data_IF_870078445519
#
_entry.id   IF_870078445519
#
_cell.length_a   1.000
_cell.length_b   1.000
_cell.length_c   1.000
_cell.angle_alpha   90.00
_cell.angle_beta   90.00
_cell.angle_gamma   90.00
#
_symmetry.space_group_name_H-M   'P 1'
#
loop_
_entity.id
_entity.type
_entity.pdbx_description
1 polymer ?
#
# COMPACT_ATOMS: atom_id res chain seq x y z
N UNK A 1 -23.84 5.20 16.20
CA UNK A 1 -23.39 5.78 15.32
C UNK A 1 -21.81 5.60 14.90
N UNK A 2 -21.37 6.26 14.02
CA UNK A 2 -20.02 5.84 13.58
C UNK A 2 -19.02 6.93 14.39
N UNK A 3 -18.13 6.77 15.08
CA UNK A 3 -17.16 7.82 15.78
C UNK A 3 -15.85 7.62 15.45
N UNK A 4 -15.26 8.48 14.40
CA UNK A 4 -14.03 8.76 13.99
C UNK A 4 -13.65 9.91 14.89
N UNK A 5 -12.48 9.87 14.84
CA UNK A 5 -11.48 11.18 15.26
C UNK A 5 -9.87 10.53 14.25
N UNK A 6 -9.36 12.59 14.17
CA UNK A 6 -8.47 12.13 13.33
C UNK A 6 -7.78 13.31 14.16
N UNK A 7 -6.28 12.94 14.12
CA UNK A 7 -5.31 13.57 15.00
C UNK A 7 -3.89 14.19 13.96
N UNK A 8 -3.15 15.11 14.20
CA UNK A 8 -2.06 15.23 13.68
C UNK A 8 -1.07 15.49 14.67
N UNK A 9 0.33 14.57 14.44
CA UNK A 9 0.98 14.45 15.64
C UNK A 9 2.11 15.92 16.12
N UNK A 10 2.36 16.43 14.51
CA UNK A 10 2.80 17.55 14.57
C UNK A 10 1.97 18.84 14.78
N UNK A 11 0.31 18.79 15.22
CA UNK A 11 -0.03 19.83 15.82
C UNK A 11 -0.31 20.00 17.32
N UNK A 12 -0.81 18.50 17.37
CA UNK A 12 -1.13 17.64 18.68
C UNK A 12 -0.20 16.79 19.66
N UNK A 13 1.25 17.21 19.98
CA UNK A 13 1.69 16.80 20.34
C UNK A 13 1.79 15.64 21.44
N UNK A 14 0.28 15.40 22.12
CA UNK A 14 -0.01 14.92 23.39
C UNK A 14 -1.54 14.26 22.63
N UNK A 15 -1.53 13.92 21.37
CA UNK A 15 -2.55 13.68 20.71
C UNK A 15 -2.49 11.73 21.20
N UNK A 16 -1.12 11.34 21.12
CA UNK A 16 -0.92 10.01 22.04
C UNK A 16 -1.48 9.31 22.90
N UNK A 17 -1.70 10.65 24.16
CA UNK A 17 -2.12 10.67 25.65
C UNK A 17 -2.72 10.27 25.87
N UNK A 18 -3.34 8.51 26.52
CA UNK A 18 -4.69 8.11 27.21
C UNK A 18 -4.92 7.00 26.21
N UNK A 19 -4.10 6.48 25.13
CA UNK A 19 -4.03 5.39 24.17
C UNK A 19 -2.95 4.69 24.69
N UNK A 20 -2.87 3.07 24.97
CA UNK A 20 -1.89 2.08 25.36
C UNK A 20 -1.32 1.40 24.42
N UNK A 21 -1.78 1.47 23.10
CA UNK A 21 -1.66 1.01 21.84
C UNK A 21 -1.46 1.66 20.46
N UNK A 22 -0.44 1.70 19.65
CA UNK A 22 -0.99 1.95 18.10
C UNK A 22 -1.11 0.85 17.14
N UNK A 23 -1.43 0.95 16.12
CA UNK A 23 -1.72 -0.26 15.19
C UNK A 23 -1.64 0.19 13.98
N UNK A 24 -0.66 -0.60 13.19
CA UNK A 24 -0.11 -0.39 11.71
C UNK A 24 -0.73 -1.28 11.18
N UNK A 25 -1.56 -0.45 10.22
CA UNK A 25 -1.91 -1.41 9.28
C UNK A 25 -1.74 -1.08 8.03
N UNK A 26 -1.73 -2.07 7.07
CA UNK A 26 -1.50 -1.52 5.30
C UNK A 26 0.00 -1.47 5.21
N UNK A 27 0.99 -2.18 4.87
CA UNK A 27 2.41 -2.67 4.41
C UNK A 27 2.72 -3.46 3.81
N UNK A 28 3.28 -3.43 3.01
CA UNK A 28 3.92 -4.31 1.46
C UNK A 28 5.49 -4.85 1.67
N UNK A 29 5.85 -6.00 1.81
CA UNK A 29 7.37 -6.28 1.53
C UNK A 29 7.85 -7.29 0.38
N UNK A 30 8.60 -7.74 0.64
CA UNK A 30 9.19 -8.05 -0.89
C UNK A 30 8.53 -9.69 -1.03
N UNK A 31 7.19 -9.53 -0.33
CA UNK A 31 6.67 -11.06 -0.97
C UNK A 31 5.18 -9.95 -1.87
N UNK A 32 5.11 -9.07 -1.68
CA UNK A 32 4.20 -8.65 -2.59
C UNK A 32 4.73 -8.12 -4.15
N UNK A 33 3.41 -8.04 -4.98
CA UNK A 33 4.16 -8.40 -6.35
C UNK A 33 3.32 -7.01 -7.11
N UNK A 34 4.31 -5.66 -6.80
CA UNK A 34 3.92 -4.80 -7.69
C UNK A 34 3.89 -4.92 -9.26
N UNK A 35 2.47 -4.63 -10.03
CA UNK A 35 2.79 -4.22 -11.30
C UNK A 35 3.61 -3.63 -11.87
N UNK A 36 4.38 -3.38 -12.90
CA UNK A 36 5.30 -2.58 -13.60
C UNK A 36 4.25 -1.55 -14.87
N UNK A 37 3.10 -1.97 -14.58
CA UNK A 37 2.19 -1.12 -15.48
C UNK A 37 1.80 0.26 -15.29
N UNK A 38 2.25 0.54 -14.27
CA UNK A 38 2.16 1.82 -13.66
C UNK A 38 3.10 2.52 -14.36
N UNK A 39 4.50 2.49 -14.75
CA UNK A 39 5.92 2.19 -15.19
C UNK A 39 5.49 3.05 -16.60
N UNK A 40 4.60 2.10 -17.26
CA UNK A 40 4.54 1.89 -18.53
C UNK A 40 3.71 3.43 -19.09
N UNK A 41 2.46 3.64 -17.91
CA UNK A 41 1.66 4.32 -18.08
C UNK A 41 1.99 6.20 -17.56
N UNK A 42 3.11 6.13 -16.69
CA UNK A 42 3.60 7.09 -16.15
C UNK A 42 4.19 7.95 -17.13
N UNK A 43 5.02 6.89 -18.22
CA UNK A 43 5.79 7.32 -19.36
C UNK A 43 4.87 8.65 -20.29
N UNK A 44 3.66 7.85 -20.18
CA UNK A 44 2.35 8.64 -21.20
C UNK A 44 2.27 9.94 -20.64
N UNK A 45 2.36 10.77 -19.34
CA UNK A 45 2.28 11.96 -18.87
C UNK A 45 3.58 12.33 -18.78
N UNK A 46 4.57 11.84 -18.72
CA UNK A 46 5.65 12.52 -18.46
C UNK A 46 6.20 12.54 -20.54
N UNK A 47 5.71 13.12 -21.18
CA UNK A 47 5.71 12.98 -22.51
C UNK A 47 7.57 13.26 -23.30
N UNK A 48 7.84 13.62 -22.23
CA UNK A 48 9.90 13.56 -22.46
C UNK A 48 10.58 12.09 -22.19
N UNK A 49 9.88 11.65 -21.11
CA UNK A 49 10.61 10.43 -21.18
C UNK A 49 10.17 9.38 -22.33
N UNK A 50 9.10 9.36 -22.95
CA UNK A 50 8.37 8.32 -23.97
C UNK A 50 9.43 8.31 -24.73
N UNK A 51 9.98 9.08 -25.23
CA UNK A 51 11.22 8.54 -26.20
C UNK A 51 12.13 7.68 -26.41
N UNK A 52 12.82 7.98 -24.99
CA UNK A 52 13.78 7.10 -23.83
C UNK A 52 13.44 5.78 -23.97
N UNK A 53 12.23 5.90 -23.61
CA UNK A 53 11.73 4.31 -23.37
C UNK A 53 11.36 3.81 -24.58
N UNK A 54 10.70 4.37 -25.20
CA UNK A 54 10.33 3.51 -26.83
C UNK A 54 11.38 3.13 -27.42
N UNK A 55 12.65 3.96 -27.29
CA UNK A 55 14.57 3.71 -27.52
C UNK A 55 14.82 2.63 -27.13
N UNK A 56 14.57 1.95 -25.73
CA UNK A 56 14.80 1.02 -24.67
C UNK A 56 14.49 -0.27 -24.90
N UNK A 57 13.21 0.03 -25.48
CA UNK A 57 12.28 -1.24 -26.03
C UNK A 57 12.27 -1.72 -27.29
N UNK A 58 12.79 -0.58 -28.19
CA UNK A 58 13.36 -0.83 -29.53
C UNK A 58 14.87 -1.59 -29.42
N UNK A 59 15.41 -1.39 -28.08
CA UNK A 59 16.60 -1.64 -28.11
C UNK A 59 16.65 -3.15 -27.71
N UNK A 60 16.01 -3.28 -26.77
CA UNK A 60 15.95 -4.97 -25.69
C UNK A 60 15.35 -5.28 -26.80
N UNK A 61 14.30 -5.63 -27.71
CA UNK A 61 13.86 -6.31 -28.64
C UNK A 61 14.73 -6.56 -29.74
N UNK A 62 15.09 -5.83 -30.45
CA UNK A 62 16.81 -6.01 -31.67
C UNK A 62 17.96 -6.56 -30.70
N UNK A 63 18.14 -6.80 -29.91
CA UNK A 63 19.57 -7.12 -29.15
C UNK A 63 19.21 -8.15 -28.25
N UNK A 64 18.11 -8.72 -27.38
CA UNK A 64 17.97 -9.89 -26.96
C UNK A 64 16.85 -10.47 -27.31
N UNK A 65 16.49 -10.50 -27.92
CA UNK A 65 15.16 -10.81 -28.70
C UNK A 65 13.64 -10.99 -27.47
N UNK A 66 13.53 -10.05 -26.25
CA UNK A 66 12.98 -9.78 -25.26
C UNK A 66 12.05 -8.61 -25.47
N UNK A 67 10.65 -9.19 -25.63
CA UNK A 67 9.58 -8.35 -25.41
C UNK A 67 9.23 -8.03 -24.44
N UNK A 68 9.16 -6.74 -24.22
CA UNK A 68 9.18 -5.72 -22.47
C UNK A 68 7.66 -6.29 -22.61
N UNK A 69 7.36 -7.28 -21.91
CA UNK A 69 6.05 -7.15 -21.19
C UNK A 69 5.46 -6.70 -19.55
N UNK A 70 4.95 -5.79 -19.68
CA UNK A 70 4.82 -4.60 -18.76
C UNK A 70 3.41 -5.03 -17.58
N UNK A 71 2.64 -5.69 -17.85
CA UNK A 71 1.42 -6.71 -17.40
C UNK A 71 2.02 -7.71 -16.83
N UNK A 72 3.01 -8.89 -17.44
CA UNK A 72 3.86 -9.91 -16.62
C UNK A 72 4.75 -9.14 -15.90
N UNK A 73 5.32 -8.15 -15.74
CA UNK A 73 6.67 -8.03 -15.16
C UNK A 73 6.13 -7.40 -13.97
N UNK A 74 6.80 -7.23 -12.49
CA UNK A 74 6.77 -6.67 -11.51
C UNK A 74 7.55 -6.27 -10.60
N UNK A 75 7.69 -5.37 -9.92
CA UNK A 75 8.71 -5.36 -8.72
C UNK A 75 7.88 -5.65 -7.02
N UNK A 76 9.31 -6.32 -6.14
CA UNK A 76 9.07 -6.38 -5.08
C UNK A 76 9.33 -5.52 -4.26
N UNK A 77 8.82 -4.78 -2.99
CA UNK A 77 9.04 -3.95 -1.76
C UNK A 77 10.65 -4.16 -1.08
N UNK A 78 11.46 -3.26 -1.00
CA UNK A 78 12.86 -3.25 -0.65
C UNK A 78 12.86 -4.12 0.85
N UNK A 79 11.57 -4.06 1.70
CA UNK A 79 11.98 -4.88 3.24
C UNK A 79 11.39 -6.52 3.08
N UNK A 80 12.42 -6.91 3.64
CA UNK A 80 11.64 -8.67 4.22
C UNK A 80 10.71 -8.45 5.09
N UNK A 81 10.02 -9.64 5.07
CA UNK A 81 8.58 -9.66 6.51
C UNK A 81 9.40 -9.02 7.35
N UNK A 82 10.55 -9.45 8.00
CA UNK A 82 10.90 -9.34 9.52
C UNK A 82 11.31 -7.76 9.39
N UNK A 83 12.10 -7.16 8.62
CA UNK A 83 12.80 -5.85 8.66
C UNK A 83 11.59 -4.52 8.20
N UNK A 84 9.98 -4.59 7.52
CA UNK A 84 8.85 -4.35 7.61
C UNK A 84 8.31 -4.13 8.56
N UNK A 85 8.03 -5.40 9.59
CA UNK A 85 7.39 -5.16 11.22
C UNK A 85 8.17 -5.02 11.97
N UNK A 86 9.40 -5.07 11.75
CA UNK A 86 10.49 -4.08 12.98
C UNK A 86 10.74 -2.84 12.74
N UNK A 87 10.31 -2.24 11.18
CA UNK A 87 9.79 -0.57 11.03
C UNK A 87 8.97 -0.16 11.56
N UNK A 88 7.64 -0.81 11.32
CA UNK A 88 6.36 -0.59 11.90
C UNK A 88 6.46 -0.53 13.58
N UNK A 89 6.75 -1.51 14.25
CA UNK A 89 6.91 -1.86 15.56
C UNK A 89 8.05 -0.83 16.21
N UNK A 90 8.95 -0.51 15.60
CA UNK A 90 9.70 0.77 16.04
C UNK A 90 9.58 1.92 16.02
N UNK A 91 8.62 2.32 14.92
CA UNK A 91 7.99 3.75 14.67
C UNK A 91 6.45 3.92 15.98
N UNK A 92 6.15 2.62 16.13
CA UNK A 92 4.94 3.09 17.30
C UNK A 92 5.56 2.85 18.97
N UNK A 93 6.45 1.86 19.11
CA UNK A 93 7.25 1.58 20.74
C UNK A 93 8.54 2.59 21.00
N UNK A 94 9.14 3.34 20.09
CA UNK A 94 10.35 4.81 20.04
C UNK A 94 9.66 5.58 19.86
N UNK A 95 8.59 6.09 18.72
CA UNK A 95 8.50 7.09 18.98
C UNK A 95 6.83 7.55 19.75
N UNK A 96 6.25 6.64 19.88
CA UNK A 96 4.81 6.58 20.39
C UNK A 96 5.00 6.32 22.18
N UNK A 97 6.15 5.51 22.49
CA UNK A 97 6.19 4.90 23.69
C UNK A 97 5.06 4.18 24.01
N UNK A 98 4.80 3.51 22.90
CA UNK A 98 3.15 2.63 23.02
C UNK A 98 3.07 1.21 23.02
N UNK A 99 2.82 0.29 23.12
CA UNK A 99 2.75 -1.20 22.72
C UNK A 99 2.07 -0.81 20.96
N UNK A 100 2.99 -1.65 19.90
CA UNK A 100 3.03 -1.52 18.74
C UNK A 100 2.10 -3.42 18.30
N UNK A 101 1.12 -3.07 17.42
CA UNK A 101 0.08 -4.08 16.42
C UNK A 101 0.71 -3.51 15.51
N UNK A 102 1.21 -4.56 14.64
CA UNK A 102 1.48 -4.34 13.16
C UNK A 102 0.41 -5.47 12.37
N UNK A 103 -0.23 -5.03 10.90
CA UNK A 103 -0.56 -5.81 10.44
C UNK A 103 0.11 -5.75 9.05
N UNK A 104 0.54 -6.74 8.38
CA UNK A 104 1.14 -6.61 6.76
C UNK A 104 0.21 -7.32 6.05
N UNK A 105 -0.12 -6.74 4.70
CA UNK A 105 -1.05 -6.89 3.75
C UNK A 105 -0.45 -7.00 2.28
N UNK A 106 0.44 -7.90 2.07
CA UNK A 106 1.06 -7.64 0.90
C UNK A 106 0.02 -8.59 -0.24
N UNK A 107 0.13 -7.89 -1.51
CA UNK A 107 -0.77 -8.14 -2.59
C UNK A 107 -1.02 -9.60 -3.00
N UNK A 108 -2.24 -10.17 -2.48
CA UNK A 108 -3.30 -11.22 -3.04
C UNK A 108 -2.16 -12.60 -2.09
N UNK A 109 -1.57 -12.27 -1.11
CA UNK A 109 -0.66 -13.39 -0.43
C UNK A 109 -0.77 -13.01 0.76
N UNK A 110 -0.15 -13.80 1.91
CA UNK A 110 -0.03 -14.12 3.15
C UNK A 110 1.37 -14.63 3.53
N UNK A 111 2.20 -14.74 3.06
CA UNK A 111 3.71 -15.46 3.05
C UNK A 111 4.19 -14.98 3.96
N UNK A 112 4.04 -13.25 4.00
CA UNK A 112 4.90 -12.61 4.80
C UNK A 112 4.29 -12.88 6.47
N UNK A 113 3.03 -12.41 6.78
CA UNK A 113 2.59 -12.72 8.25
C UNK A 113 2.63 -14.20 8.30
N UNK A 114 2.48 -15.29 7.59
CA UNK A 114 2.73 -16.96 7.96
C UNK A 114 4.57 -17.09 8.14
N UNK A 115 5.19 -16.36 7.37
CA UNK A 115 6.75 -16.30 8.09
C UNK A 115 7.35 -15.67 9.08
N UNK A 116 6.28 -14.77 9.84
CA UNK A 116 6.86 -13.68 10.70
C UNK A 116 6.25 -14.94 12.05
N UNK A 117 5.32 -15.43 11.92
CA UNK A 117 4.32 -16.21 12.67
C UNK A 117 5.27 -17.48 13.00
N UNK A 118 6.44 -17.70 12.44
CA UNK A 118 7.24 -18.82 12.56
C UNK A 118 8.52 -17.96 13.75
N UNK A 119 8.82 -16.44 13.68
CA UNK A 119 9.67 -15.96 14.87
C UNK A 119 8.57 -15.64 15.70
N UNK A 120 9.23 -16.21 16.95
CA UNK A 120 8.63 -15.38 18.71
C UNK A 120 8.58 -14.46 18.89
N UNK A 121 9.09 -13.41 18.15
CA UNK A 121 8.74 -11.66 18.88
C UNK A 121 8.01 -11.00 17.55
N UNK A 122 7.24 -12.34 17.05
CA UNK A 122 6.21 -11.21 15.84
C UNK A 122 5.42 -12.79 15.52
N UNK A 123 5.46 -13.84 16.54
CA UNK A 123 4.34 -15.03 16.77
C UNK A 123 2.77 -13.91 16.64
N UNK A 124 2.48 -12.83 17.21
CA UNK A 124 0.96 -11.95 17.70
C UNK A 124 0.69 -11.48 15.76
N UNK A 125 1.50 -11.26 14.89
CA UNK A 125 1.07 -10.64 13.97
C UNK A 125 -0.30 -11.01 13.21
N UNK A 126 -1.02 -10.61 13.09
CA UNK A 126 -2.72 -10.87 12.36
C UNK A 126 -1.94 -11.77 11.06
N UNK A 127 -2.63 -12.36 10.31
CA UNK A 127 -2.72 -13.24 8.92
C UNK A 127 -3.06 -12.09 8.10
N UNK A 128 -3.20 -11.50 7.22
CA UNK A 128 -3.65 -10.33 6.98
C UNK A 128 -2.84 -10.16 4.95
N UNK A 129 -4.32 -9.80 4.35
CA UNK A 129 -3.79 -9.81 2.89
C UNK A 129 -4.31 -8.48 2.42
N UNK A 130 -3.71 -7.43 1.27
CA UNK A 130 -4.41 -7.26 0.59
C UNK A 130 -5.04 -7.69 -0.78
N UNK A 131 -6.20 -7.65 -0.66
CA UNK A 131 -7.18 -8.52 -2.02
C UNK A 131 -7.33 -7.70 -2.65
N UNK A 132 -6.80 -7.95 -3.40
CA UNK A 132 -7.37 -7.23 -5.51
C UNK A 132 -8.80 -8.05 -6.15
N UNK A 133 -9.80 -6.78 -5.84
CA UNK A 133 -11.16 -7.33 -6.01
C UNK A 133 -11.38 -6.72 -7.42
N UNK A 134 -11.62 -6.97 -8.32
CA UNK A 134 -12.28 -7.16 -10.15
C UNK A 134 -13.45 -6.34 -9.43
N UNK A 135 -14.15 -5.03 -10.03
CA UNK A 135 -15.20 -4.55 -10.11
C UNK A 135 -15.61 -3.89 -10.90
N UNK A 136 -16.26 -4.22 -12.11
CA UNK A 136 -17.05 -3.45 -13.19
C UNK A 136 -15.24 -3.14 -14.24
N UNK A 137 -14.93 -2.50 -14.59
CA UNK A 137 -13.82 -2.26 -15.71
C UNK A 137 -12.67 -1.66 -14.60
N UNK A 138 -12.63 -2.00 -13.14
CA UNK A 138 -11.56 -1.64 -12.22
C UNK A 138 -11.44 -2.94 -11.67
N UNK A 139 -10.39 -2.51 -10.50
CA UNK A 139 -10.14 -3.63 -9.68
C UNK A 139 -9.85 -2.41 -8.25
N UNK A 140 -10.70 -2.73 -7.15
CA UNK A 140 -10.66 -2.60 -5.50
C UNK A 140 -9.87 -3.25 -4.55
N UNK A 141 -9.05 -2.84 -3.51
CA UNK A 141 -8.28 -3.17 -2.56
C UNK A 141 -8.78 -3.24 -1.39
N UNK A 142 -8.92 -4.76 -0.79
CA UNK A 142 -9.96 -4.68 0.15
C UNK A 142 -9.08 -5.54 1.50
N UNK A 143 -8.13 -4.56 2.42
CA UNK A 143 -7.34 -4.75 3.51
C UNK A 143 -8.36 -6.26 4.44
N UNK A 144 -7.82 -7.44 4.27
CA UNK A 144 -8.39 -9.08 5.05
C UNK A 144 -7.58 -8.99 6.03
N UNK A 145 -8.06 -8.43 7.37
CA UNK A 145 -6.85 -8.40 8.49
C UNK A 145 -7.53 -9.43 9.36
N UNK A 146 -6.35 -10.21 9.93
CA UNK A 146 -6.15 -11.29 11.24
C UNK A 146 -7.60 -12.49 10.77
N UNK A 147 -7.32 -12.97 9.45
CA UNK A 147 -7.81 -14.29 9.05
C UNK A 147 -7.88 -15.32 10.05
N UNK A 148 -8.25 -16.36 10.30
CA UNK A 148 -8.03 -17.42 11.16
C UNK A 148 -6.57 -18.09 10.72
N UNK A 149 -5.82 -18.25 11.73
CA UNK A 149 -4.67 -19.07 11.55
C UNK A 149 -4.93 -20.64 10.53
N UNK A 150 -5.63 -21.45 10.95
CA UNK A 150 -6.09 -22.59 11.03
C UNK A 150 -6.44 -22.80 9.22
N UNK A 151 -7.41 -21.48 8.74
CA UNK A 151 -8.14 -21.50 7.50
C UNK A 151 -7.35 -20.39 6.64
N UNK A 152 -6.39 -19.74 6.94
CA UNK A 152 -5.78 -18.76 5.81
C UNK A 152 -5.70 -19.09 5.15
N UNK A 153 -4.56 -20.14 4.75
CA UNK A 153 -4.73 -21.08 3.53
C UNK A 153 -5.76 -21.39 2.43
N UNK A 154 -7.02 -21.83 2.92
CA UNK A 154 -8.06 -21.93 2.33
C UNK A 154 -8.78 -20.93 1.73
N UNK A 155 -8.67 -19.94 2.77
CA UNK A 155 -9.42 -18.80 2.20
C UNK A 155 -8.25 -17.47 1.16
N UNK A 156 -6.73 -17.76 0.89
CA UNK A 156 -6.30 -17.37 0.02
C UNK A 156 -6.83 -17.87 -1.21
N UNK A 157 -6.58 -19.67 -1.10
CA UNK A 157 -7.07 -20.06 -2.59
C UNK A 157 -8.39 -19.75 -2.94
N UNK A 158 -9.69 -19.46 -2.24
CA UNK A 158 -10.93 -18.97 -2.15
C UNK A 158 -10.72 -17.02 -3.28
N UNK A 159 -9.98 -16.94 -2.43
CA UNK A 159 -9.75 -15.72 -2.70
C UNK A 159 -8.87 -15.26 -3.87
N UNK A 160 -8.17 -16.04 -4.25
CA UNK A 160 -7.45 -16.15 -5.60
C UNK A 160 -8.30 -16.12 -6.55
N UNK A 161 -9.47 -17.42 -6.74
CA UNK A 161 -9.89 -17.76 -7.08
C UNK A 161 -10.83 -17.12 -7.77
N UNK A 162 -11.65 -16.41 -6.67
CA UNK A 162 -12.49 -15.38 -7.23
C UNK A 162 -12.14 -14.04 -7.62
N UNK A 163 -10.90 -13.91 -7.96
CA UNK A 163 -9.50 -12.66 -8.67
C UNK A 163 -9.61 -13.25 -9.86
N UNK A 164 -9.13 -14.58 -10.11
CA UNK A 164 -9.31 -15.29 -11.58
C UNK A 164 -10.09 -14.86 -12.52
N UNK A 165 -11.60 -14.85 -11.44
CA UNK A 165 -12.70 -15.04 -12.52
C UNK A 165 -13.18 -13.87 -13.53
N UNK A 166 -13.16 -13.82 -14.71
CA UNK A 166 -13.61 -12.70 -15.11
C UNK A 166 -14.79 -12.20 -14.96
N UNK A 167 -14.44 -10.42 -14.84
CA UNK A 167 -16.28 -9.68 -14.47
C UNK A 167 -17.16 -9.90 -15.14
N UNK A 168 -16.91 -9.99 -16.53
CA UNK A 168 -18.05 -10.35 -17.75
C UNK A 168 -18.65 -11.91 -16.99
N UNK A 169 -18.23 -12.32 -16.74
CA UNK A 169 -19.07 -14.15 -16.52
C UNK A 169 -19.37 -14.49 -14.94
N UNK A 170 -19.09 -13.58 -14.19
CA UNK A 170 -19.06 -13.65 -12.40
C UNK A 170 -20.49 -13.76 -11.85
N UNK A 171 -20.70 -14.46 -11.57
CA UNK A 171 -21.94 -14.48 -10.53
C UNK A 171 -21.45 -12.96 -9.67
N UNK A 172 -22.91 -12.52 -9.66
CA UNK A 172 -22.91 -10.80 -9.03
C UNK A 172 -22.88 -11.06 -7.67
N UNK A 173 -23.73 -12.54 -6.76
CA UNK A 173 -23.65 -12.92 -5.33
C UNK A 173 -22.55 -13.69 -5.29
N UNK A 174 -21.49 -13.75 -5.58
CA UNK A 174 -20.25 -14.81 -5.38
C UNK A 174 -19.37 -13.13 -4.06
N UNK A 175 -19.37 -12.29 -4.77
CA UNK A 175 -18.76 -11.58 -3.88
C UNK A 175 -19.25 -11.20 -2.73
N UNK A 176 -20.58 -10.59 -2.68
CA UNK A 176 -21.38 -10.60 -1.65
C UNK A 176 -21.11 -12.02 -0.56
N UNK A 177 -21.09 -12.94 -0.95
CA UNK A 177 -20.89 -14.61 0.10
C UNK A 177 -19.65 -14.29 0.51
N UNK A 178 -18.43 -13.90 -0.30
CA UNK A 178 -17.05 -13.81 0.60
C UNK A 178 -17.18 -12.92 1.31
N UNK A 179 -17.80 -11.51 1.23
CA UNK A 179 -17.49 -10.92 2.03
C UNK A 179 -18.33 -10.86 3.50
N UNK A 180 -20.09 -11.53 3.37
CA UNK A 180 -20.28 -11.84 4.16
C UNK A 180 -20.03 -13.22 4.79
N UNK A 181 -19.09 -14.10 4.51
CA UNK A 181 -18.27 -14.98 5.35
C UNK A 181 -17.45 -14.44 6.21
N UNK A 182 -17.02 -13.86 5.17
CA UNK A 182 -14.75 -12.70 6.48
C UNK A 182 -16.03 -11.74 7.09
N UNK A 183 -17.18 -11.05 7.23
CA UNK A 183 -17.51 -10.31 8.59
C UNK A 183 -18.39 -11.15 9.50
N UNK A 184 -18.91 -12.53 8.72
CA UNK A 184 -19.27 -13.25 10.19
C UNK A 184 -17.84 -13.70 11.44
N UNK A 185 -17.09 -14.08 10.89
CA UNK A 185 -15.83 -14.42 11.75
C UNK A 185 -15.61 -12.96 12.06
N UNK A 186 -15.71 -13.41 13.87
CA UNK A 186 -15.78 -12.21 14.72
C UNK A 186 -13.94 -11.52 14.82
N UNK A 187 -13.28 -11.92 14.66
CA UNK A 187 -11.92 -11.53 14.70
C UNK A 187 -11.28 -10.53 13.24
N UNK A 188 -12.33 -10.62 12.15
CA UNK A 188 -11.64 -10.16 11.33
C UNK A 188 -12.29 -8.79 11.13
N UNK A 189 -11.48 -8.46 10.54
CA UNK A 189 -11.72 -6.75 9.91
C UNK A 189 -11.57 -6.61 8.03
N UNK A 190 -12.44 -5.97 7.45
CA UNK A 190 -12.49 -5.77 6.40
C UNK A 190 -12.42 -4.63 5.96
N UNK A 191 -11.20 -3.92 5.48
CA UNK A 191 -10.91 -2.30 5.21
C UNK A 191 -10.65 -2.23 3.59
N UNK A 192 -11.44 -1.29 3.40
CA UNK A 192 -11.73 -0.86 2.05
C UNK A 192 -10.34 0.43 1.77
N UNK A 193 -9.19 -0.37 1.40
CA UNK A 193 -8.43 0.48 1.27
C UNK A 193 -8.21 1.45 0.31
N UNK A 194 -7.55 2.68 0.45
CA UNK A 194 -7.45 3.60 -0.21
C UNK A 194 -8.60 3.76 -1.26
N UNK A 195 -9.94 3.63 -0.56
CA UNK A 195 -10.86 3.83 -1.95
C UNK A 195 -11.11 4.52 -3.13
N UNK A 196 -9.90 5.86 -3.08
CA UNK A 196 -10.32 7.09 -4.54
C UNK A 196 -9.51 6.90 -5.37
N UNK A 197 -8.33 5.46 -5.05
CA UNK A 197 -7.08 5.26 -5.75
C UNK A 197 -7.51 5.21 -6.92
N UNK A 198 -8.06 5.65 -8.41
CA UNK A 198 -8.16 5.62 -10.17
C UNK A 198 -6.63 4.65 -10.54
N UNK A 199 -6.42 3.55 -9.84
CA UNK A 199 -5.73 2.72 -10.43
C UNK A 199 -5.45 2.45 -11.63
N UNK A 200 -6.45 2.40 -12.35
CA UNK A 200 -6.59 1.79 -13.48
C UNK A 200 -7.22 2.87 -14.35
N UNK A 201 -6.77 3.88 -13.74
CA UNK A 201 -7.34 5.12 -14.80
C UNK A 201 -9.08 5.17 -15.72
N UNK A 202 -9.63 4.87 -15.02
CA UNK A 202 -11.31 4.62 -15.35
C UNK A 202 -11.86 6.37 -15.53
N UNK A 203 -11.34 7.13 -15.28
CA UNK A 203 -11.23 8.81 -14.90
C UNK A 203 -12.48 8.75 -13.49
N UNK A 204 -11.69 9.97 -13.06
CA UNK A 204 -12.27 10.43 -11.70
C UNK A 204 -13.87 9.88 -11.20
N UNK A 205 -14.68 10.83 -12.31
CA UNK A 205 -16.17 10.68 -12.23
C UNK A 205 -16.80 8.81 -12.42
N UNK A 206 -16.20 8.47 -13.17
CA UNK A 206 -16.46 6.93 -13.25
C UNK A 206 -16.14 6.11 -12.61
N UNK A 207 -15.00 6.20 -11.68
CA UNK A 207 -14.24 5.88 -10.39
C UNK A 207 -15.00 6.37 -9.45
N UNK A 208 -15.51 7.13 -9.34
CA UNK A 208 -16.55 7.68 -8.19
C UNK A 208 -17.74 6.98 -7.98
N UNK A 209 -18.41 6.83 -9.06
CA UNK A 209 -19.78 6.36 -9.32
C UNK A 209 -19.63 4.10 -9.14
N UNK A 210 -18.31 4.02 -9.13
CA UNK A 210 -18.16 2.06 -8.93
C UNK A 210 -17.84 2.39 -7.35
N UNK A 211 -17.31 3.34 -6.72
CA UNK A 211 -16.87 3.25 -5.35
C UNK A 211 -18.15 2.97 -4.88
N UNK A 212 -19.05 4.03 -4.99
CA UNK A 212 -20.22 4.00 -4.60
C UNK A 212 -21.67 3.14 -4.85
N UNK A 213 -21.28 2.43 -5.53
CA UNK A 213 -22.19 1.15 -6.23
C UNK A 213 -21.39 -0.06 -5.02
N UNK A 214 -19.94 -0.21 -4.94
CA UNK A 214 -19.50 -1.11 -4.43
C UNK A 214 -20.31 -0.95 -3.06
N UNK A 215 -20.48 0.59 -2.48
CA UNK A 215 -20.27 0.24 -1.12
C UNK A 215 -22.16 0.05 -0.93
N UNK A 216 -22.74 0.70 -1.76
CA UNK A 216 -24.13 0.60 -1.74
C UNK A 216 -24.98 -0.79 -1.85
N UNK A 217 -23.77 -2.08 -2.67
CA UNK A 217 -24.18 -3.33 -2.49
C UNK A 217 -23.20 -3.86 -1.34
N UNK A 218 -22.47 -3.53 -1.08
CA UNK A 218 -21.56 -4.70 -0.16
C UNK A 218 -20.73 -3.56 1.22
N UNK A 219 -21.41 -2.58 1.30
CA UNK A 219 -20.80 -1.42 2.35
C UNK A 219 -21.11 -2.21 3.99
N UNK A 220 -22.21 -2.76 4.31
CA UNK A 220 -22.88 -3.83 5.41
C UNK A 220 -21.43 -4.26 5.84
N UNK A 221 -20.70 -5.00 4.74
CA UNK A 221 -19.59 -6.24 5.59
C UNK A 221 -17.99 -5.47 5.01
N UNK A 222 -18.26 -4.33 4.80
CA UNK A 222 -16.87 -2.73 5.06
C UNK A 222 -16.91 -2.28 6.89
N UNK A 223 -15.92 -2.73 7.04
CA UNK A 223 -15.74 -2.37 9.06
C UNK A 223 -15.35 -0.70 8.98
N UNK A 224 -14.44 -0.09 7.85
CA UNK A 224 -13.93 1.17 7.76
C UNK A 224 -13.35 1.06 6.29
N UNK A 225 -13.21 2.76 6.26
CA UNK A 225 -12.43 2.92 4.87
C UNK A 225 -11.02 3.67 4.98
N UNK A 226 -10.23 3.17 4.63
CA UNK A 226 -9.12 3.49 4.82
C UNK A 226 -8.58 5.54 4.43
N UNK A 227 -7.75 6.14 5.57
CA UNK A 227 -7.08 7.02 5.38
C UNK A 227 -5.84 6.96 5.28
N UNK A 228 -5.04 7.13 3.78
CA UNK A 228 -4.05 6.21 3.23
C UNK A 228 -2.74 7.08 3.40
N UNK A 229 -1.61 6.73 4.52
CA UNK A 229 -0.27 7.21 4.88
C UNK A 229 0.30 7.49 3.66
N UNK A 230 0.50 6.97 2.07
CA UNK A 230 1.42 7.56 0.93
C UNK A 230 0.43 8.01 0.18
N UNK A 231 -1.40 8.99 0.37
CA UNK A 231 -2.04 9.57 -0.46
C UNK A 231 -1.96 10.92 0.19
N UNK A 232 -2.26 12.33 -0.74
CA UNK A 232 -2.61 13.38 -0.54
C UNK A 232 -3.75 13.78 0.48
N UNK A 233 -3.14 14.89 1.16
CA UNK A 233 -4.88 15.37 2.21
C UNK A 233 -5.71 15.15 1.19
N UNK A 234 -6.20 15.97 0.26
CA UNK A 234 -7.27 15.77 -0.56
C UNK A 234 -8.03 14.83 -1.01
N UNK A 235 -7.12 13.56 -1.28
CA UNK A 235 -7.83 12.40 -1.19
C UNK A 235 -8.38 11.76 -0.11
N UNK A 236 -7.17 11.89 0.88
CA UNK A 236 -8.02 11.52 2.39
C UNK A 236 -9.23 11.98 2.88
N UNK A 237 -9.09 13.58 2.57
CA UNK A 237 -10.74 14.38 3.14
C UNK A 237 -11.70 13.83 2.19
N UNK A 238 -11.58 13.67 1.19
CA UNK A 238 -12.64 13.35 0.14
C UNK A 238 -13.04 11.45 0.89
N UNK A 239 -11.91 10.53 0.97
CA UNK A 239 -12.42 8.73 1.64
C UNK A 239 -12.79 9.54 3.45
N UNK A 240 -12.53 10.68 4.00
CA UNK A 240 -13.51 10.71 5.00
C UNK A 240 -15.19 11.04 4.82
N UNK A 241 -14.90 12.00 4.13
CA UNK A 241 -16.16 11.93 3.10
C UNK A 241 -17.27 11.38 2.76
N UNK A 242 -16.71 10.61 2.05
CA UNK A 242 -17.53 9.33 1.58
C UNK A 242 -17.44 8.30 2.85
N UNK A 243 -16.70 8.12 3.68
CA UNK A 243 -16.70 7.47 4.98
C UNK A 243 -18.30 8.08 6.11
N UNK A 244 -18.11 9.36 5.59
CA UNK A 244 -19.34 10.02 6.45
C UNK A 244 -20.32 10.19 5.50
N UNK A 245 -20.85 9.53 4.33
CA UNK A 245 -21.81 9.32 3.85
C UNK A 245 -22.17 8.31 3.71
N UNK A 246 -21.85 6.82 4.01
CA UNK A 246 -21.97 5.80 3.85
C UNK A 246 -21.84 5.31 5.57
N UNK A 247 -22.29 6.39 6.54
CA UNK A 247 -22.01 5.85 8.13
C UNK A 247 -21.01 5.20 8.21
N UNK A 248 -19.97 5.12 7.38
CA UNK A 248 -18.28 4.11 7.89
C UNK A 248 -17.41 4.72 8.65
N UNK A 249 -16.99 3.84 9.49
CA UNK A 249 -15.64 4.68 10.35
C UNK A 249 -14.62 5.15 9.19
N UNK A 250 -13.53 6.13 9.04
CA UNK A 250 -12.39 6.03 8.91
C UNK A 250 -11.34 5.06 9.49
N UNK A 251 -10.02 4.73 9.23
CA UNK A 251 -8.90 3.86 9.56
C UNK A 251 -7.85 4.37 9.02
N UNK A 252 -7.07 3.82 9.60
CA UNK A 252 -5.41 4.16 9.27
C UNK A 252 -5.03 2.99 8.14
N UNK A 253 -3.90 3.76 7.09
CA UNK A 253 -3.51 2.37 6.42
C UNK A 253 -2.75 3.05 6.00
N UNK A 254 -0.98 2.71 6.02
CA UNK A 254 0.31 3.21 5.28
C UNK A 254 0.38 2.88 3.76
N UNK A 255 0.09 2.19 3.27
CA UNK A 255 0.49 1.78 1.94
C UNK A 255 2.12 1.82 1.41
N UNK A 256 2.55 1.36 2.54
CA UNK A 256 4.06 1.64 2.83
C UNK A 256 4.58 0.72 1.34
N UNK A 257 5.51 1.02 1.04
CA UNK A 257 6.32 0.05 0.03
C UNK A 257 7.22 0.67 -0.30
N UNK A 258 7.87 1.57 0.55
CA UNK A 258 9.15 1.79 0.60
C UNK A 258 10.19 1.21 2.11
N UNK A 259 10.94 2.04 2.66
CA UNK A 259 12.02 2.04 3.89
C UNK A 259 11.42 2.92 5.00
N UNK A 260 10.70 4.09 4.50
CA UNK A 260 10.00 5.08 5.40
C UNK A 260 8.71 4.41 6.51
N UNK A 261 8.65 4.07 7.43
CA UNK A 261 7.19 3.70 8.22
C UNK A 261 5.78 4.33 7.75
N UNK A 262 4.71 3.52 7.94
CA UNK A 262 3.82 4.26 7.39
C UNK A 262 3.42 5.49 8.31
N UNK A 263 3.26 6.42 7.37
CA UNK A 263 2.84 7.84 7.75
C UNK A 263 1.39 8.36 8.76
N UNK A 264 0.75 7.34 8.92
CA UNK A 264 -0.57 7.25 9.92
C UNK A 264 -0.62 5.65 10.52
N UNK A 265 -1.35 5.59 11.73
CA UNK A 265 -1.78 4.52 12.87
C UNK A 265 -2.63 4.88 13.36
N UNK A 266 -3.39 3.93 14.10
CA UNK A 266 -4.56 3.73 14.95
C UNK A 266 -4.13 4.34 16.12
N UNK A 267 -4.65 5.01 17.06
CA UNK A 267 -4.58 5.03 18.30
C UNK A 267 -5.85 4.03 18.87
N UNK A 268 -5.50 2.85 20.12
CA UNK A 268 -6.20 2.15 20.77
C UNK A 268 -6.09 1.53 22.03
N UNK A 269 -7.02 1.64 22.75
CA UNK A 269 -6.81 1.01 24.37
C UNK A 269 -6.66 -0.86 24.19
N UNK A 270 -6.93 -1.21 23.18
CA UNK A 270 -7.06 -2.45 23.13
C UNK A 270 -5.52 -3.22 23.21
N UNK A 271 -5.48 -3.83 24.06
CA UNK A 271 -4.10 -5.17 24.24
C UNK A 271 -3.76 -5.98 23.05
N UNK A 272 -4.97 -6.29 22.19
CA UNK A 272 -4.68 -7.32 21.33
C UNK A 272 -5.55 -6.99 19.69
N UNK A 273 -4.77 -7.53 18.90
CA UNK A 273 -5.70 -7.40 17.44
C UNK A 273 -7.09 -7.59 17.66
N UNK A 274 -7.28 -8.73 18.38
CA UNK A 274 -8.71 -9.27 18.08
C UNK A 274 -9.68 -8.02 19.05
N UNK A 275 -9.39 -7.40 20.34
CA UNK A 275 -9.48 -6.44 20.75
C UNK A 275 -9.86 -5.19 20.19
N UNK A 276 -9.10 -4.92 19.42
CA UNK A 276 -8.94 -3.81 18.05
C UNK A 276 -9.87 -4.24 17.26
N UNK A 277 -10.07 -5.08 16.40
CA UNK A 277 -11.01 -5.23 15.96
C UNK A 277 -12.28 -5.29 16.49
N UNK A 278 -12.71 -6.07 17.78
CA UNK A 278 -14.18 -5.48 18.53
C UNK A 278 -14.40 -3.81 18.50
N UNK A 279 -13.44 -2.86 18.96
CA UNK A 279 -13.43 -1.89 18.87
C UNK A 279 -13.73 -1.26 17.75
N UNK A 280 -13.14 -1.49 16.42
CA UNK A 280 -13.94 -0.77 15.22
C UNK A 280 -15.22 -1.64 14.99
N UNK A 281 -15.49 -2.58 15.31
CA UNK A 281 -16.60 -3.02 14.95
C UNK A 281 -17.99 -3.02 15.49
N UNK A 282 -17.42 -3.22 16.76
CA UNK A 282 -18.86 -3.25 17.70
C UNK A 282 -19.12 -2.01 18.43
N UNK A 283 -17.87 -1.19 18.95
CA UNK A 283 -17.85 -0.18 19.57
C UNK A 283 -18.16 1.03 18.56
N UNK A 284 -17.74 0.86 17.48
CA UNK A 284 -17.90 1.58 15.99
C UNK A 284 -16.74 2.83 16.38
N UNK A 285 -16.00 2.43 16.71
CA UNK A 285 -14.91 3.85 17.43
C UNK A 285 -13.10 3.37 16.61
N UNK A 286 -12.89 4.79 15.90
CA UNK A 286 -11.45 4.71 15.36
C UNK A 286 -10.88 6.11 15.40
N UNK A 287 -9.83 5.79 16.23
CA UNK A 287 -8.68 7.32 16.34
C UNK A 287 -7.05 7.00 15.15
N UNK A 288 -7.65 7.90 13.98
CA UNK A 288 -6.27 7.54 13.37
C UNK A 288 -5.64 9.26 13.52
N UNK A 289 -4.19 8.41 13.94
CA UNK A 289 -2.84 9.37 14.28
C UNK A 289 -2.24 9.57 12.70
N UNK A 290 -2.14 11.04 12.34
CA UNK A 290 -1.05 10.98 11.64
C UNK A 290 0.31 11.20 11.90
N UNK A 291 1.28 10.81 11.63
CA UNK A 291 2.67 10.93 11.95
C UNK A 291 3.43 12.07 11.33
N UNK A 292 4.44 12.87 11.68
CA UNK A 292 4.84 14.32 11.19
C UNK A 292 5.96 14.05 10.04
N UNK A 293 6.08 12.97 9.65
CA UNK A 293 6.26 12.86 8.25
C UNK A 293 5.57 12.87 7.35
N UNK A 294 4.00 12.88 7.24
CA UNK A 294 3.01 13.09 6.12
C UNK A 294 3.03 14.50 6.39
N UNK A 295 3.59 15.60 7.07
CA UNK A 295 3.39 17.18 6.88
C UNK A 295 4.65 17.70 5.37
N UNK A 296 5.25 16.06 4.92
CA UNK A 296 6.05 16.84 4.36
C UNK A 296 5.53 16.80 2.62
N UNK A 297 6.10 17.90 1.74
CA UNK A 297 5.10 17.70 0.85
C UNK A 297 4.98 16.37 -0.47
N UNK A 298 3.89 16.12 -0.70
CA UNK A 298 3.09 14.60 -1.04
C UNK A 298 4.09 14.07 -1.93
N UNK A 299 4.61 15.47 -3.19
CA UNK A 299 5.35 15.08 -4.52
C UNK A 299 6.94 14.42 -3.79
N UNK A 300 7.74 15.19 -2.83
CA UNK A 300 8.29 14.53 -1.90
C UNK A 300 8.31 13.64 -1.73
N UNK A 301 7.51 12.88 -0.78
CA UNK A 301 7.52 11.73 -0.27
C UNK A 301 7.02 10.47 -1.39
N UNK A 302 6.32 10.65 -2.25
CA UNK A 302 6.17 9.90 -3.27
C UNK A 302 8.00 9.66 -3.83
N UNK A 303 8.25 11.14 -4.38
CA UNK A 303 9.57 10.70 -4.67
C UNK A 303 10.79 10.07 -3.96
N UNK A 304 10.47 10.04 -1.99
CA UNK A 304 11.71 9.50 -1.50
C UNK A 304 10.97 7.51 -1.69
N UNK A 305 9.76 7.52 -1.49
CA UNK A 305 9.52 6.09 -1.64
C UNK A 305 10.02 5.25 -3.46
N UNK A 306 9.92 6.22 -4.35
CA UNK A 306 10.83 6.12 -5.44
C UNK A 306 11.63 5.44 -5.14
N UNK A 307 12.46 7.00 -4.80
CA UNK A 307 13.98 6.17 -4.35
C UNK A 307 14.18 4.89 -3.88
N UNK A 308 13.37 4.72 -3.06
CA UNK A 308 13.53 3.11 -2.60
C UNK A 308 13.80 2.03 -2.99
N UNK A 309 12.55 2.04 -3.97
CA UNK A 309 12.45 1.11 -5.42
C UNK A 309 13.75 1.17 -5.85
N UNK A 310 14.26 2.11 -6.22
CA UNK A 310 15.42 1.94 -6.81
C UNK A 310 16.67 2.01 -6.50
N UNK A 311 16.82 2.04 -5.23
CA UNK A 311 18.03 2.14 -3.91
C UNK A 311 18.78 0.94 -3.93
N UNK A 312 19.78 0.97 -3.76
CA UNK A 312 20.84 -0.57 -3.32
C UNK A 312 21.23 -0.25 -1.88
N UNK A 313 20.27 -1.84 -1.22
CA UNK A 313 20.78 -2.06 0.14
C UNK A 313 21.64 -2.76 0.65
N UNK A 314 22.79 -2.36 0.53
CA UNK A 314 23.93 -3.61 0.69
C UNK A 314 23.92 -4.37 1.70
N UNK A 315 23.01 -3.83 2.97
CA UNK A 315 23.21 -4.69 4.62
C UNK A 315 21.75 -5.74 4.13
N UNK A 316 20.88 -5.06 3.20
CA UNK A 316 19.52 -5.87 3.01
C UNK A 316 20.04 -7.73 2.85
N UNK A 317 19.51 -8.54 2.98
CA UNK A 317 19.22 -10.01 2.50
C UNK A 317 19.88 -9.86 1.06
N UNK A 318 20.21 -11.08 0.76
CA UNK A 318 20.61 -11.40 -0.92
C UNK A 318 19.22 -11.67 -1.31
N UNK A 319 18.91 -10.81 -3.06
CA UNK A 319 17.65 -10.62 -3.63
C UNK A 319 17.45 -9.90 -3.09
N UNK A 320 17.35 -9.06 -2.06
CA UNK A 320 16.71 -7.88 -2.07
C UNK A 320 17.60 -6.52 -1.53
N UNK A 321 18.64 -6.77 -2.00
CA UNK A 321 19.95 -5.72 -2.40
C UNK A 321 20.02 -4.61 -3.32
N UNK A 322 20.27 -5.41 -4.15
CA UNK A 322 19.92 -4.72 -5.95
C UNK A 322 18.56 -4.23 -6.03
N UNK A 323 17.93 -3.20 -6.80
CA UNK A 323 17.17 -2.99 -7.35
C UNK A 323 16.73 -3.88 -8.33
N UNK A 324 17.53 -4.27 -9.41
CA UNK A 324 17.73 -5.54 -10.30
C UNK A 324 17.33 -6.76 -9.74
N UNK A 325 17.31 -7.13 -8.69
CA UNK A 325 17.21 -8.08 -8.03
C UNK A 325 15.85 -8.54 -7.91
N UNK A 326 14.88 -7.26 -7.50
CA UNK A 326 13.70 -7.29 -6.77
C UNK A 326 12.63 -6.51 -8.27
N UNK A 327 13.21 -6.39 -9.53
CA UNK A 327 12.39 -6.13 -10.06
C UNK A 327 12.74 -7.40 -11.32
N UNK A 328 11.36 -7.67 -11.76
CA UNK A 328 11.34 -9.41 -12.33
C UNK A 328 10.37 -9.31 -13.89
N UNK A 329 10.99 -10.18 -14.61
CA UNK A 329 10.40 -10.11 -16.11
C UNK A 329 10.61 -11.26 -16.83
N UNK A 330 9.15 -11.74 -17.46
CA UNK A 330 9.42 -12.92 -18.40
C UNK A 330 10.99 -12.79 -19.18
N UNK A 331 11.63 -14.07 -19.26
CA UNK A 331 12.88 -14.10 -19.83
C UNK A 331 12.19 -14.85 -21.37
N UNK A 332 13.04 -14.87 -22.41
CA UNK A 332 12.78 -15.44 -23.79
C UNK A 332 11.79 -16.47 -23.78
N UNK A 333 11.81 -17.58 -22.71
CA UNK A 333 10.63 -18.97 -22.89
C UNK A 333 9.49 -18.51 -21.99
N UNK A 334 8.89 -16.89 -21.46
CA UNK A 334 8.15 -16.83 -20.79
C UNK A 334 8.13 -17.31 -19.25
N UNK A 335 9.17 -17.40 -18.98
CA UNK A 335 9.66 -17.71 -17.53
C UNK A 335 9.99 -16.53 -16.40
N UNK A 336 9.35 -16.67 -16.03
CA UNK A 336 9.85 -14.97 -14.84
C UNK A 336 10.92 -15.04 -13.90
N UNK A 337 11.73 -14.24 -13.94
CA UNK A 337 13.34 -14.56 -13.53
C UNK A 337 13.22 -12.73 -13.21
N UNK A 338 14.23 -12.64 -12.33
CA UNK A 338 15.24 -11.71 -11.62
C UNK A 338 15.85 -10.79 -12.78
N UNK A 339 15.80 -9.35 -13.17
CA UNK A 339 15.92 -8.49 -14.07
C UNK A 339 17.79 -8.55 -14.27
N UNK A 340 18.33 -9.17 -12.83
CA UNK A 340 19.85 -8.71 -13.00
C UNK A 340 20.17 -10.13 -13.46
N UNK A 341 19.32 -11.41 -14.02
CA UNK A 341 19.72 -12.36 -14.46
C UNK A 341 19.83 -12.34 -15.95
N UNK A 342 18.33 -11.71 -16.93
CA UNK A 342 17.96 -11.07 -17.79
C UNK A 342 19.53 -10.40 -19.02
N UNK A 343 20.22 -9.23 -17.68
CA UNK A 343 21.15 -9.08 -18.06
C UNK A 343 22.34 -9.54 -19.25
N UNK A 344 22.90 -9.20 -20.21
CA UNK A 344 23.36 -10.77 -20.88
C UNK A 344 25.39 -10.31 -20.58
N UNK A 345 25.37 -8.68 -19.81
CA UNK A 345 26.81 -8.78 -19.66
C UNK A 345 26.57 -8.45 -17.67
N UNK A 346 25.75 -8.87 -17.43
CA UNK A 346 25.85 -8.91 -16.28
C UNK A 346 25.33 -8.03 -15.05
N UNK A 347 25.06 -6.71 -15.76
CA UNK A 347 25.25 -5.19 -15.48
C UNK A 347 23.54 -4.71 -16.30
N UNK A 348 23.03 -3.79 -15.75
CA UNK A 348 22.01 -2.97 -16.80
C UNK A 348 22.99 -1.87 -17.49
N UNK A 349 22.25 -1.83 -19.36
CA UNK A 349 22.55 -1.04 -19.58
C UNK A 349 22.96 0.44 -19.51
N UNK A 350 23.84 1.11 -20.05
CA UNK A 350 24.43 2.02 -20.12
C UNK A 350 22.87 2.86 -19.39
N UNK A 351 22.11 3.33 -20.70
CA UNK A 351 21.29 3.99 -20.58
C UNK A 351 19.99 4.26 -19.30
N UNK A 352 19.47 2.89 -18.71
CA UNK A 352 19.08 2.69 -17.86
C UNK A 352 19.08 2.82 -16.57
N UNK A 353 20.81 2.57 -16.73
CA UNK A 353 21.94 3.36 -15.11
C UNK A 353 22.10 4.46 -15.23
N UNK A 354 21.65 5.41 -16.60
CA UNK A 354 21.76 6.97 -17.08
C UNK A 354 20.49 7.59 -16.24
N UNK A 355 19.11 7.05 -16.39
CA UNK A 355 17.73 7.20 -16.02
C UNK A 355 17.85 7.01 -14.08
N UNK A 356 18.22 6.08 -13.99
CA UNK A 356 18.09 5.91 -12.50
C UNK A 356 19.41 6.21 -11.60
N UNK A 357 20.09 7.20 -12.20
CA UNK A 357 21.09 8.32 -11.99
C UNK A 357 20.67 9.02 -12.13
N UNK A 358 20.11 9.70 -13.14
CA UNK A 358 19.03 10.79 -13.01
C UNK A 358 18.07 10.85 -11.68
N UNK A 359 17.60 10.21 -11.50
CA UNK A 359 16.35 9.60 -10.56
C UNK A 359 17.04 9.61 -9.23
N UNK A 360 18.03 9.21 -8.51
CA UNK A 360 18.86 9.62 -7.45
C UNK A 360 19.61 10.70 -7.30
N UNK A 361 19.28 11.29 -8.10
CA UNK A 361 20.13 12.56 -8.16
C UNK A 361 19.28 13.67 -7.58
N UNK A 362 17.90 13.69 -7.94
CA UNK A 362 17.28 14.28 -7.46
C UNK A 362 16.34 13.89 -5.76
N UNK A 363 17.03 12.91 -5.00
CA UNK A 363 17.23 12.45 -3.79
C UNK A 363 17.99 12.64 -3.23
N UNK A 364 19.20 13.31 -3.52
CA UNK A 364 20.32 13.59 -3.23
C UNK A 364 20.53 15.48 -2.49
N UNK A 365 21.13 15.40 -1.73
CA UNK A 365 21.21 16.81 -1.54
C UNK A 365 22.28 17.12 -2.30
N UNK A 366 22.44 19.08 -2.45
CA UNK A 366 21.40 19.97 -1.78
C UNK A 366 19.72 20.03 -3.15
N UNK A 367 20.22 18.54 -4.01
CA UNK A 367 18.76 18.84 -4.87
C UNK A 367 17.54 18.72 -4.10
N UNK A 368 17.39 17.58 -3.34
CA UNK A 368 15.93 17.26 -2.69
C UNK A 368 15.77 18.29 -1.51
N UNK A 369 16.51 19.03 -1.34
CA UNK A 369 16.19 20.16 -0.29
C UNK A 369 15.35 20.69 -1.25
N UNK A 370 15.81 21.60 -2.18
CA UNK A 370 15.56 22.39 -3.06
C UNK A 370 14.32 21.99 -3.56
N UNK A 371 14.19 20.32 -4.27
CA UNK A 371 13.07 19.88 -4.37
C UNK A 371 11.51 19.98 -3.40
N UNK A 372 12.17 19.89 -2.13
CA UNK A 372 10.89 19.65 -0.69
C UNK A 372 10.28 21.08 -0.99
N UNK A 373 11.37 22.19 -0.68
CA UNK A 373 11.16 23.68 -0.86
C UNK A 373 9.72 24.19 -2.05
N UNK A 374 10.57 23.81 -3.21
CA UNK A 374 9.54 24.20 -4.26
C UNK A 374 8.30 23.69 -4.68
N UNK A 375 8.08 22.10 -4.08
CA UNK A 375 6.89 21.70 -3.83
C UNK A 375 5.81 21.77 -2.32
N UNK A 376 6.29 22.78 -2.08
CA UNK A 376 5.93 22.87 -0.56
C UNK A 376 4.34 23.46 -0.76
N UNK A 377 3.34 22.72 -0.24
CA UNK A 377 2.01 22.30 -0.63
C UNK A 377 1.69 23.22 0.71
N UNK A 378 2.22 23.65 2.18
CA UNK A 378 1.96 23.57 3.42
C UNK A 378 1.03 24.75 3.90
N UNK A 379 0.38 25.89 2.30
CA UNK A 379 -0.77 26.84 2.64
C UNK A 379 -2.16 25.92 2.28
N UNK A 380 -1.82 25.07 1.39
CA UNK A 380 -2.79 24.42 1.16
C UNK A 380 -3.12 23.41 1.74
N UNK A 381 -2.90 22.72 2.54
CA UNK A 381 -2.48 21.85 3.77
C UNK A 381 -3.34 22.33 4.91
N UNK A 382 -2.47 23.77 5.69
CA UNK A 382 -3.26 24.60 6.43
C UNK A 382 -4.37 24.86 6.72
N UNK A 383 -4.88 25.50 5.28
CA UNK A 383 -6.20 25.60 4.97
C UNK A 383 -7.16 24.81 4.95
N UNK A 384 -7.22 23.41 4.55
CA UNK A 384 -7.75 22.37 4.73
C UNK A 384 -7.92 22.03 6.01
N UNK A 385 -6.63 21.60 6.69
CA UNK A 385 -6.90 21.14 7.92
C UNK A 385 -7.72 21.89 9.00
N UNK A 386 -7.94 23.56 8.76
CA UNK A 386 -8.76 24.17 9.37
C UNK A 386 -9.71 24.16 8.95
N UNK A 387 -10.35 23.36 7.89
CA UNK A 387 -11.73 23.05 7.95
C UNK A 387 -12.32 21.51 8.13
N UNK A 388 -11.61 20.46 8.90
CA UNK A 388 -11.66 19.33 9.44
C UNK A 388 -12.22 19.74 10.67
N UNK A 389 -11.56 20.52 11.89
CA UNK A 389 -11.56 21.04 13.20
C UNK A 389 -12.96 21.74 13.21
N UNK A 390 -13.54 22.11 12.12
CA UNK A 390 -15.27 22.61 11.97
C UNK A 390 -16.23 22.10 11.76
#
# INVERSE_FOLDING_TARGET
MSQSSVSYLWREPEAAKGFETGVSLHSHTNQSKETLDFISEMSKDWSVLQPVMRWAERRCKRRQSIDLNYARGYWTPPLTPSLAFDLERRQIEEKLQMQALVSITDHDDINAPMLLRSVPSSRHIPVSVEWTVPFGDTAFHIGVHNLPSATGVAWMERLAAFTALPVASRDPQLLREVLAELDEIPGVLVIFNHPLWDLYRVGKEKHDVLVNEFLALYGQFVHALELNGLRDWKENREAATLAGKWNQLVISGGDRHGVEPNANVNLTRAGSFTEFVHEVRRDRESHVLFMPQYAEPWKHRILQSTLDTIRNYPHFPEGSRRWDQRVYHPDRHGEIRPVCELWPKGYPPSPISAVLSMVRLMGAAPLSGGLRMAWNDSVEMQTTLAKLDA
#
